data_IF_031080578651
#
_entry.id   IF_031080578651
#
_cell.length_a   1.000
_cell.length_b   1.000
_cell.length_c   1.000
_cell.angle_alpha   90.00
_cell.angle_beta   90.00
_cell.angle_gamma   90.00
#
_symmetry.space_group_name_H-M   'P 1'
#
loop_
_entity.id
_entity.type
_entity.pdbx_description
1 polymer ?
#
# COMPACT_ATOMS: atom_id res chain seq x y z
N UNK A 1 17.74 18.59 -15.48
CA UNK A 1 16.63 17.93 -14.54
C UNK A 1 15.33 18.75 -13.44
N UNK A 2 14.23 18.32 -13.18
CA UNK A 2 13.43 18.95 -12.24
C UNK A 2 13.66 19.17 -11.36
N UNK A 3 13.51 19.57 -10.11
CA UNK A 3 13.74 20.09 -9.01
C UNK A 3 12.41 18.88 -8.50
N UNK A 4 13.48 18.15 -7.59
CA UNK A 4 12.42 17.33 -6.93
C UNK A 4 11.83 17.79 -5.45
N UNK A 5 10.32 17.36 -5.51
CA UNK A 5 9.66 18.21 -3.83
C UNK A 5 9.57 17.30 -3.43
N UNK A 6 8.91 16.56 -3.59
CA UNK A 6 8.79 14.75 -2.83
C UNK A 6 9.30 13.39 -3.33
N UNK A 7 9.44 12.77 -1.92
CA UNK A 7 10.57 11.49 -2.09
C UNK A 7 9.60 10.23 -1.76
N UNK A 8 9.23 8.61 -2.38
CA UNK A 8 8.71 8.24 -1.39
C UNK A 8 9.92 6.87 -1.85
N UNK A 9 10.27 5.99 -0.71
CA UNK A 9 11.10 4.89 -0.56
C UNK A 9 10.14 3.79 -0.24
N UNK A 10 11.02 3.19 -1.90
CA UNK A 10 10.21 1.58 -2.19
C UNK A 10 11.21 0.71 -1.14
N UNK A 11 10.27 -0.42 -0.63
CA UNK A 11 10.84 -1.19 0.08
C UNK A 11 11.33 -2.23 -0.89
N UNK A 12 12.22 -3.21 -0.63
CA UNK A 12 12.91 -4.62 -1.36
C UNK A 12 12.10 -5.48 -0.19
N UNK A 13 11.19 -6.31 -0.66
CA UNK A 13 10.57 -7.09 0.45
C UNK A 13 11.92 -8.22 0.82
N UNK A 14 12.98 -8.65 0.18
CA UNK A 14 13.46 -9.51 0.75
C UNK A 14 14.74 -8.90 1.51
N UNK A 15 14.69 -7.67 1.99
CA UNK A 15 15.63 -6.67 2.53
C UNK A 15 15.38 -6.99 4.43
N UNK A 16 16.30 -7.03 4.93
CA UNK A 16 16.62 -6.55 6.27
C UNK A 16 15.93 -5.20 6.59
N UNK A 17 16.64 -4.34 6.22
CA UNK A 17 16.26 -2.71 6.12
C UNK A 17 15.00 -2.26 5.88
N UNK A 18 14.38 -1.71 6.26
CA UNK A 18 13.64 -0.70 5.31
C UNK A 18 13.94 0.79 4.96
N UNK A 19 13.56 0.92 3.82
CA UNK A 19 14.36 2.07 3.01
C UNK A 19 13.94 3.42 3.63
N UNK A 20 12.92 3.57 4.15
CA UNK A 20 12.11 4.39 5.28
C UNK A 20 13.17 5.29 6.28
N UNK A 21 13.94 3.93 6.86
CA UNK A 21 14.67 4.54 8.06
C UNK A 21 16.49 5.15 7.86
N UNK A 22 16.33 5.50 6.44
CA UNK A 22 17.18 6.75 6.07
C UNK A 22 16.77 7.62 6.69
N UNK A 23 15.60 8.62 6.55
CA UNK A 23 15.42 9.04 7.12
C UNK A 23 15.23 9.37 8.91
N UNK A 24 15.68 8.60 10.06
CA UNK A 24 15.64 8.43 10.90
C UNK A 24 16.69 9.44 11.21
N UNK A 25 18.06 9.33 10.24
CA UNK A 25 19.52 9.97 10.57
C UNK A 25 19.20 10.86 9.69
N UNK A 26 18.72 11.64 8.59
CA UNK A 26 18.72 12.55 7.68
C UNK A 26 17.32 13.19 7.49
N UNK A 27 17.71 14.09 7.38
CA UNK A 27 15.96 15.45 6.91
C UNK A 27 16.17 15.82 6.00
N UNK A 28 15.23 15.20 5.09
CA UNK A 28 14.96 15.47 3.95
C UNK A 28 14.64 16.92 3.52
N UNK A 29 14.05 17.56 4.02
CA UNK A 29 13.54 18.68 4.30
C UNK A 29 14.36 19.71 3.82
N UNK A 30 15.51 19.50 4.77
CA UNK A 30 17.06 20.20 4.89
C UNK A 30 17.85 20.12 3.31
N UNK A 31 17.20 19.07 2.68
CA UNK A 31 17.60 18.34 1.07
C UNK A 31 16.94 19.58 0.12
N UNK A 32 15.45 20.42 0.86
CA UNK A 32 14.76 20.91 -0.06
C UNK A 32 13.29 19.90 -0.77
N UNK A 33 13.39 18.98 0.00
CA UNK A 33 12.37 17.79 -0.48
C UNK A 33 10.94 18.39 0.77
N UNK A 34 9.63 18.88 0.14
CA UNK A 34 8.86 18.96 0.84
C UNK A 34 7.93 17.95 2.16
N UNK A 35 8.17 16.63 1.21
CA UNK A 35 7.57 15.40 1.92
C UNK A 35 7.60 14.22 1.41
N UNK A 36 7.57 13.24 2.44
CA UNK A 36 7.38 11.63 1.84
C UNK A 36 5.90 11.17 2.79
N UNK A 37 5.22 10.79 1.72
CA UNK A 37 4.05 10.24 1.97
C UNK A 37 3.62 9.41 2.89
N UNK A 38 4.75 8.30 3.55
CA UNK A 38 4.85 7.83 4.79
C UNK A 38 4.82 8.74 6.16
N UNK A 39 5.24 9.63 6.22
CA UNK A 39 5.75 10.17 7.33
C UNK A 39 4.52 11.61 6.96
N UNK A 40 4.43 11.91 6.02
CA UNK A 40 3.74 13.60 6.55
C UNK A 40 2.21 13.34 5.65
N UNK A 41 1.93 12.40 5.31
CA UNK A 41 0.60 12.13 4.84
C UNK A 41 -0.15 11.96 6.31
N UNK A 42 -1.53 12.89 6.74
CA UNK A 42 -1.96 13.01 8.07
C UNK A 42 -2.91 11.88 8.09
N UNK A 43 -2.86 10.34 8.23
CA UNK A 43 -3.54 9.07 7.94
C UNK A 43 -4.22 8.86 8.96
N UNK A 44 -4.77 9.72 10.08
CA UNK A 44 -6.00 9.94 10.63
C UNK A 44 -7.11 10.85 10.39
N UNK A 45 -6.89 11.55 8.81
CA UNK A 45 -7.60 12.01 8.13
C UNK A 45 -7.85 11.53 6.85
N UNK A 46 -6.46 11.05 6.62
CA UNK A 46 -6.46 10.43 5.24
C UNK A 46 -6.36 8.94 5.25
N UNK A 47 -7.26 7.65 4.39
CA UNK A 47 -7.43 6.81 4.14
C UNK A 47 -6.47 6.24 3.26
N UNK A 48 -5.62 5.42 3.64
CA UNK A 48 -4.79 4.64 2.89
C UNK A 48 -5.17 3.21 2.27
N UNK A 49 -4.92 2.81 0.40
CA UNK A 49 -5.21 2.23 0.09
C UNK A 49 -4.34 1.60 -0.92
N UNK A 50 -3.89 0.32 -1.05
CA UNK A 50 -2.45 -0.22 -1.96
C UNK A 50 -3.68 -1.79 -2.56
N UNK A 51 -3.10 -1.84 -3.70
CA UNK A 51 -3.18 -2.96 -4.49
C UNK A 51 -2.10 -4.43 -4.42
N UNK A 52 -1.61 -4.04 -3.22
CA UNK A 52 -0.54 -4.94 -2.56
C UNK A 52 -1.07 -6.51 -2.41
N UNK A 53 -0.93 -6.97 -3.31
CA UNK A 53 -1.21 -8.80 -3.07
C UNK A 53 -1.68 -9.07 -3.70
N UNK A 54 -2.20 -8.06 -4.94
CA UNK A 54 -3.76 -8.38 -6.09
C UNK A 54 -5.17 -8.22 -5.65
N UNK A 55 -4.95 -7.05 -4.06
CA UNK A 55 -6.47 -7.51 -3.63
C UNK A 55 -6.15 -5.87 -2.64
N UNK A 56 -7.01 -5.25 -2.62
CA UNK A 56 -7.25 -3.72 -1.84
C UNK A 56 -6.85 -3.64 -0.28
N UNK A 57 -7.48 -4.71 0.20
CA UNK A 57 -7.73 -5.44 1.37
C UNK A 57 -5.85 -5.76 1.98
N UNK A 58 -5.18 -5.50 1.12
CA UNK A 58 -3.42 -6.37 1.26
C UNK A 58 -2.93 -6.36 2.53
N UNK A 59 -3.51 -5.53 3.12
CA UNK A 59 -2.75 -5.00 4.98
C UNK A 59 -2.60 -6.50 6.02
N UNK A 60 -3.30 -7.14 5.30
CA UNK A 60 -3.35 -8.80 6.10
C UNK A 60 -2.18 -9.53 5.77
N UNK A 61 -1.30 -9.58 4.92
CA UNK A 61 0.14 -10.01 4.21
C UNK A 61 1.05 -9.14 3.96
N UNK A 62 0.76 -7.54 4.24
CA UNK A 62 1.86 -6.65 3.42
C UNK A 62 2.34 -6.61 4.82
N UNK A 63 4.40 -7.02 4.79
CA UNK A 63 4.90 -6.39 5.51
C UNK A 63 5.38 -4.83 5.86
N UNK A 64 5.21 -4.14 4.78
CA UNK A 64 5.99 -2.81 4.83
C UNK A 64 4.78 -1.66 4.19
N UNK A 65 3.61 -2.70 3.10
CA UNK A 65 2.65 -1.21 2.95
C UNK A 65 1.23 -1.44 3.05
N UNK A 66 1.43 -1.12 4.56
CA UNK A 66 0.34 -0.66 5.49
C UNK A 66 0.66 0.68 6.27
N UNK A 67 -0.48 1.05 7.22
CA UNK A 67 -0.58 1.96 8.18
C UNK A 67 -0.91 1.17 9.68
N UNK A 68 -0.46 0.84 10.34
CA UNK A 68 -0.67 0.19 11.22
C UNK A 68 -1.78 0.69 12.01
N UNK A 69 -1.21 1.98 12.69
CA UNK A 69 -1.59 2.86 13.49
C UNK A 69 -2.98 3.03 13.31
N UNK A 70 -3.66 3.07 12.11
CA UNK A 70 -4.64 3.63 11.89
C UNK A 70 -5.57 2.27 11.12
N UNK A 71 -4.80 1.33 10.87
CA UNK A 71 -5.69 -0.05 10.24
C UNK A 71 -6.88 -0.82 10.79
N UNK A 72 -6.78 -0.74 12.38
CA UNK A 72 -8.14 -0.97 13.44
C UNK A 72 -9.47 -0.34 13.06
N UNK A 73 -9.24 1.48 13.34
CA UNK A 73 -10.00 2.49 12.88
C UNK A 73 -10.80 2.12 11.61
N UNK A 74 -9.83 2.22 10.81
CA UNK A 74 -10.43 1.86 9.37
C UNK A 74 -11.22 0.79 8.88
N UNK A 75 -10.50 -0.60 9.63
CA UNK A 75 -11.82 -1.51 9.70
C UNK A 75 -12.97 -1.75 10.24
N UNK A 76 -12.94 -0.91 11.40
CA UNK A 76 -14.10 -0.35 12.31
C UNK A 76 -15.07 0.13 11.81
N UNK A 77 -14.74 1.35 11.24
CA UNK A 77 -15.46 1.85 9.92
C UNK A 77 -16.20 1.54 8.74
N UNK A 78 -15.82 0.25 8.65
CA UNK A 78 -16.04 -0.96 7.31
C UNK A 78 -15.13 -0.10 6.26
N UNK A 79 -14.25 0.68 6.31
CA UNK A 79 -13.24 0.53 5.09
C UNK A 79 -12.61 -0.47 4.51
N UNK A 80 -13.54 -1.58 4.44
CA UNK A 80 -11.96 -2.51 3.63
C UNK A 80 -12.92 -3.19 2.49
N UNK A 81 -12.28 -2.64 1.25
CA UNK A 81 -12.44 -3.68 0.08
C UNK A 81 -11.25 -4.48 0.08
N UNK A 82 -12.15 -5.72 -0.77
CA UNK A 82 -11.34 -6.66 -1.68
C UNK A 82 -10.58 -6.57 -2.73
N UNK A 83 -11.89 -6.41 -3.66
CA UNK A 83 -11.99 -5.91 -5.08
C UNK A 83 -11.89 -4.42 -5.71
N UNK A 84 -11.94 -4.38 -6.79
CA UNK A 84 -12.09 -3.20 -7.25
C UNK A 84 -13.29 -2.75 -7.38
N UNK A 85 -14.40 -4.12 -7.62
CA UNK A 85 -15.56 -3.69 -7.86
C UNK A 85 -16.72 -3.19 -6.52
N UNK A 86 -15.75 -3.84 -5.47
CA UNK A 86 -15.92 -2.97 -3.88
C UNK A 86 -16.04 -1.77 -3.79
N UNK A 87 -14.94 -1.08 -4.52
CA UNK A 87 -14.41 0.21 -4.22
C UNK A 87 -15.42 1.01 -5.34
N UNK A 88 -15.92 0.12 -6.28
CA UNK A 88 -16.71 0.79 -7.34
C UNK A 88 -18.02 0.91 -6.79
N UNK A 89 -18.56 -0.58 -5.77
CA UNK A 89 -19.98 -0.24 -5.67
C UNK A 89 -19.56 1.33 -4.26
N UNK A 90 -18.55 1.44 -3.27
CA UNK A 90 -18.54 2.24 -2.84
C UNK A 90 -18.80 3.51 -3.11
N UNK A 91 -18.51 4.14 -4.56
CA UNK A 91 -18.09 5.04 -4.92
C UNK A 91 -19.75 5.85 -5.05
N UNK A 92 -20.13 4.79 -6.10
CA UNK A 92 -21.35 5.01 -6.26
C UNK A 92 -22.38 4.83 -5.39
N UNK A 93 -22.32 4.44 -4.52
CA UNK A 93 -22.65 4.49 -2.95
C UNK A 93 -22.80 5.90 -1.64
N UNK A 94 -21.79 6.56 -2.56
CA UNK A 94 -21.33 7.62 -2.14
C UNK A 94 -20.87 7.56 -0.49
N UNK A 95 -20.38 6.56 0.13
CA UNK A 95 -19.52 5.71 0.89
C UNK A 95 -17.53 6.05 1.58
N UNK A 96 -17.49 5.82 -0.01
CA UNK A 96 -15.90 5.30 -0.17
C UNK A 96 -15.26 7.56 0.65
N UNK A 97 -14.45 6.86 0.89
CA UNK A 97 -13.15 8.20 1.67
C UNK A 97 -13.24 9.68 0.25
N UNK A 98 -13.21 10.78 0.81
CA UNK A 98 -13.07 11.63 -0.12
C UNK A 98 -11.49 12.14 0.28
N UNK A 99 -10.56 11.64 0.89
CA UNK A 99 -9.50 11.70 1.09
C UNK A 99 -8.79 10.13 1.59
N UNK A 100 -8.21 10.38 0.01
CA UNK A 100 -7.41 9.44 -0.23
C UNK A 100 -5.74 9.46 -0.33
N UNK A 101 -4.94 7.88 0.29
CA UNK A 101 -3.81 7.82 -0.49
C UNK A 101 -3.56 6.30 -1.22
N UNK A 102 -3.69 6.61 -2.66
CA UNK A 102 -3.53 5.21 -3.17
C UNK A 102 -2.44 4.86 -4.00
N UNK A 103 -1.88 3.58 -3.38
CA UNK A 103 -0.35 3.00 -4.13
C UNK A 103 -1.32 1.97 -5.21
N UNK A 104 -0.52 1.89 -5.93
CA UNK A 104 -0.60 1.16 -7.34
C UNK A 104 0.64 0.58 -7.62
N UNK A 105 0.49 -0.65 -8.48
CA UNK A 105 1.29 -1.50 -8.95
C UNK A 105 1.23 -1.55 -10.44
N UNK A 106 1.57 -0.96 -11.20
CA UNK A 106 1.07 -0.89 -12.73
C UNK A 106 1.78 -2.01 -13.20
N UNK A 107 3.08 -2.42 -12.69
CA UNK A 107 3.87 -3.30 -13.42
C UNK A 107 3.15 -4.95 -13.29
N UNK A 108 2.40 -4.94 -12.54
CA UNK A 108 0.84 -5.88 -12.58
C UNK A 108 0.10 -6.30 -13.85
N UNK A 109 -0.13 -4.46 -14.36
CA UNK A 109 -1.37 -4.97 -15.65
C UNK A 109 -0.61 -5.51 -17.50
N UNK A 110 -1.58 -5.82 -17.40
CA UNK A 110 -1.43 -6.46 -18.49
C UNK A 110 -2.82 -7.14 -19.05
N UNK A 111 -2.97 -6.67 -20.51
CA UNK A 111 -3.90 -7.26 -21.09
C UNK A 111 -3.85 -8.88 -21.93
N UNK A 112 -2.89 -9.48 -21.68
CA UNK A 112 -3.04 -11.09 -21.93
C UNK A 112 -3.12 -11.60 -20.50
N UNK A 113 -4.51 -12.27 -20.94
CA UNK A 113 -5.26 -13.15 -19.74
C UNK A 113 -4.40 -14.58 -19.42
N UNK A 114 -3.31 -15.06 -19.95
CA UNK A 114 -2.96 -16.32 -19.63
C UNK A 114 -1.52 -15.33 -18.60
N UNK A 115 -1.26 -14.60 -18.87
CA UNK A 115 0.34 -13.51 -18.06
C UNK A 115 -0.88 -13.07 -17.00
N UNK A 116 -2.05 -12.98 -17.13
CA UNK A 116 -3.09 -12.34 -15.52
C UNK A 116 -3.06 -13.67 -14.97
N UNK A 117 -3.50 -14.69 -15.39
CA UNK A 117 -4.30 -16.10 -14.92
C UNK A 117 -2.82 -16.32 -14.16
N UNK A 118 -1.98 -16.45 -14.71
CA UNK A 118 -0.19 -16.80 -13.77
C UNK A 118 -0.07 -15.95 -13.00
N UNK A 119 0.20 -15.22 -13.26
CA UNK A 119 0.57 -13.97 -12.23
C UNK A 119 -0.58 -13.95 -10.78
N UNK A 120 -1.64 -14.06 -11.06
CA UNK A 120 -3.02 -13.92 -10.15
C UNK A 120 -2.68 -15.69 -9.12
N UNK A 121 -2.52 -16.63 -10.05
CA UNK A 121 -2.04 -18.02 -9.43
C UNK A 121 -0.52 -18.06 -7.90
N UNK A 122 0.52 -17.33 -8.90
CA UNK A 122 1.71 -17.44 -8.06
C UNK A 122 1.44 -16.17 -7.54
N UNK A 123 0.34 -15.02 -7.27
CA UNK A 123 0.54 -13.73 -6.03
C UNK A 123 -0.03 -14.81 -5.21
N UNK A 124 -1.27 -15.39 -5.14
CA UNK A 124 -1.86 -15.78 -4.46
C UNK A 124 -1.43 -17.38 -3.24
N UNK A 125 -0.63 -18.02 -4.23
CA UNK A 125 0.73 -18.56 -3.63
C UNK A 125 1.64 -17.56 -2.67
N UNK A 126 2.30 -16.81 -3.17
CA UNK A 126 2.88 -15.77 -1.83
C UNK A 126 2.35 -15.08 -1.29
N UNK A 127 0.88 -14.96 -1.21
CA UNK A 127 0.15 -14.13 -0.23
C UNK A 127 -0.23 -15.30 1.39
N UNK A 128 -0.67 -16.93 0.65
CA UNK A 128 -0.12 -17.82 1.72
C UNK A 128 0.67 -17.73 2.40
N UNK A 129 1.95 -17.73 1.67
CA UNK A 129 3.09 -17.97 2.30
C UNK A 129 3.36 -16.90 3.60
N UNK A 130 3.07 -15.85 3.11
CA UNK A 130 3.51 -14.19 4.13
C UNK A 130 2.32 -14.55 5.01
N UNK A 131 1.16 -15.35 5.33
CA UNK A 131 0.29 -15.39 6.03
C UNK A 131 0.97 -15.74 6.66
N UNK A 132 1.47 -17.28 6.81
CA UNK A 132 2.32 -17.81 7.59
C UNK A 132 3.07 -17.57 8.63
N UNK A 133 3.87 -17.00 7.74
CA UNK A 133 5.51 -16.28 8.09
C UNK A 133 5.13 -15.19 8.49
N UNK A 134 3.71 -14.01 8.97
CA UNK A 134 3.58 -13.63 9.51
C UNK A 134 2.97 -13.90 11.09
N UNK A 135 2.42 -15.08 10.80
CA UNK A 135 1.44 -15.94 12.42
C UNK A 135 2.15 -16.43 13.08
N UNK A 136 3.51 -16.61 12.78
CA UNK A 136 4.69 -17.49 13.22
C UNK A 136 5.45 -16.50 13.83
N UNK A 137 5.64 -15.37 13.79
CA UNK A 137 6.15 -13.97 14.49
C UNK A 137 5.59 -13.88 15.60
#
# INVERSE_FOLDING_TARGET
>A
FYPVRTICMHGAPTSQWDGKDLWKHYDYHAEGILGEPYFDTPFGEVFYLTDTGRCWDGYHFSVRDKIPVHQDRWVAKGLVYHRSADIIRALQEGSFPTRLMMTTHPQRWTNSKTAWAREWVLQNLKNQIKQILISTK
#
